data_IF_483527252829
#
_entry.id   IF_483527252829
#
_cell.length_a   1.000
_cell.length_b   1.000
_cell.length_c   1.000
_cell.angle_alpha   90.00
_cell.angle_beta   90.00
_cell.angle_gamma   90.00
#
_symmetry.space_group_name_H-M   'P 1'
#
loop_
_entity.id
_entity.type
_entity.pdbx_description
1 polymer ?
#
# COMPACT_ATOMS: atom_id res chain seq x y z
N UNK A 1 -10.43 50.58 6.25
CA UNK A 1 -9.08 49.58 7.93
C UNK A 1 -10.20 48.06 7.12
N UNK A 2 -11.14 47.89 7.68
CA UNK A 2 -12.03 47.16 7.48
C UNK A 2 -11.97 45.91 6.21
N UNK A 3 -12.10 47.12 5.50
CA UNK A 3 -12.08 46.11 3.72
C UNK A 3 -11.12 44.96 3.48
N UNK A 4 -9.13 45.63 4.18
CA UNK A 4 -8.04 45.12 3.56
C UNK A 4 -8.12 44.41 4.79
N UNK A 5 -8.73 44.18 5.97
CA UNK A 5 -8.83 42.94 7.31
C UNK A 5 -9.21 41.80 6.67
N UNK A 6 -10.67 41.96 6.10
CA UNK A 6 -11.40 41.17 5.52
C UNK A 6 -10.27 40.33 4.25
N UNK A 7 -9.88 41.07 3.17
CA UNK A 7 -9.70 40.38 2.20
C UNK A 7 -7.95 39.57 2.65
N UNK A 8 -7.37 40.17 4.12
CA UNK A 8 -6.61 39.30 4.65
C UNK A 8 -6.78 37.68 5.16
N UNK A 9 -7.81 37.86 5.83
CA UNK A 9 -8.26 36.97 6.90
C UNK A 9 -8.95 35.87 5.07
N UNK A 10 -9.04 36.43 4.37
CA UNK A 10 -9.77 35.45 2.86
C UNK A 10 -8.59 35.08 2.53
N UNK A 11 -7.62 35.67 2.28
CA UNK A 11 -6.21 35.12 1.88
C UNK A 11 -5.64 34.27 2.59
N UNK A 12 -5.31 34.19 3.88
CA UNK A 12 -4.90 33.45 5.15
C UNK A 12 -6.22 31.95 4.44
N UNK A 13 -7.68 32.11 4.61
CA UNK A 13 -8.30 30.81 4.92
C UNK A 13 -8.19 30.46 3.43
N UNK A 14 -7.51 30.82 2.44
CA UNK A 14 -7.33 29.69 0.82
C UNK A 14 -5.89 29.22 1.45
N UNK A 15 -5.18 29.97 1.69
CA UNK A 15 -3.44 29.54 2.24
C UNK A 15 -3.65 28.28 3.01
N UNK A 16 -4.30 28.00 3.76
CA UNK A 16 -4.56 26.79 5.03
C UNK A 16 -5.54 25.64 3.96
N UNK A 17 -6.37 26.55 3.42
CA UNK A 17 -6.85 25.04 2.30
C UNK A 17 -5.91 24.54 1.17
N UNK A 18 -4.90 25.78 0.52
CA UNK A 18 -4.34 24.91 -0.36
C UNK A 18 -3.49 24.41 -0.22
N UNK A 19 -2.67 24.63 1.49
CA UNK A 19 -1.70 24.12 2.31
C UNK A 19 -2.34 22.65 2.87
N UNK A 20 -3.21 22.25 3.01
CA UNK A 20 -4.27 20.92 3.47
C UNK A 20 -4.21 20.28 2.32
N UNK A 21 -4.94 21.10 1.16
CA UNK A 21 -4.93 20.09 -0.13
C UNK A 21 -3.37 19.18 -0.57
N UNK A 22 -2.56 20.19 -0.55
CA UNK A 22 -0.99 19.96 -0.84
C UNK A 22 -0.53 18.78 0.20
N UNK A 23 -0.60 19.03 1.65
CA UNK A 23 -0.63 17.78 2.36
C UNK A 23 -1.21 16.58 1.87
N UNK A 24 -2.98 16.71 1.16
CA UNK A 24 -3.76 14.91 1.09
C UNK A 24 -2.73 14.61 0.01
N UNK A 25 -2.62 15.46 -1.52
CA UNK A 25 -1.85 15.23 -2.66
C UNK A 25 -0.63 14.36 -2.38
N UNK A 26 0.27 14.88 -1.39
CA UNK A 26 1.46 14.13 -0.79
C UNK A 26 1.14 12.77 -0.36
N UNK A 27 0.52 12.75 0.03
CA UNK A 27 0.36 11.23 0.86
C UNK A 27 -0.31 10.25 -0.23
N UNK A 28 -1.54 10.79 -1.53
CA UNK A 28 -1.97 10.06 -2.40
C UNK A 28 -0.88 9.91 -3.01
N UNK A 29 0.38 10.73 -3.63
CA UNK A 29 1.57 10.63 -4.38
C UNK A 29 2.34 9.20 -3.58
N UNK A 30 2.68 9.23 -2.51
CA UNK A 30 3.13 8.21 -1.66
C UNK A 30 2.47 6.41 -1.39
N UNK A 31 1.42 6.34 -1.42
CA UNK A 31 0.46 5.44 -1.57
C UNK A 31 0.61 5.41 -3.22
N UNK A 32 0.06 5.74 -4.55
CA UNK A 32 0.29 5.88 -5.15
C UNK A 32 1.78 5.12 -5.85
N UNK A 33 3.23 5.16 -5.59
CA UNK A 33 4.14 4.95 -5.38
C UNK A 33 4.43 3.36 -5.08
N UNK A 34 3.46 3.35 -4.12
CA UNK A 34 3.61 2.10 -3.03
C UNK A 34 3.18 1.28 -3.63
N UNK A 35 1.50 1.47 -3.95
CA UNK A 35 0.29 0.62 -5.32
C UNK A 35 0.90 0.00 -6.26
N UNK A 36 1.84 0.91 -7.25
CA UNK A 36 2.77 0.60 -8.27
C UNK A 36 4.02 -0.46 -8.21
N UNK A 37 4.19 0.05 -6.97
CA UNK A 37 5.07 -1.09 -6.67
C UNK A 37 5.21 -2.30 -6.60
N UNK A 38 3.90 -2.57 -5.71
CA UNK A 38 2.93 -3.63 -4.98
C UNK A 38 2.28 -4.60 -6.26
N UNK A 39 1.77 -4.09 -7.30
CA UNK A 39 1.21 -4.24 -7.98
C UNK A 39 2.31 -5.22 -9.26
N UNK A 40 3.35 -4.51 -9.67
CA UNK A 40 4.27 -4.50 -10.12
C UNK A 40 5.29 -6.06 -9.73
N UNK A 41 5.20 -6.33 -8.44
CA UNK A 41 5.57 -7.39 -7.84
C UNK A 41 4.90 -8.46 -7.79
N UNK A 42 4.11 -8.11 -7.51
CA UNK A 42 3.02 -9.60 -7.42
C UNK A 42 2.39 -9.85 -8.70
N UNK A 43 2.26 -9.31 -9.26
CA UNK A 43 1.63 -9.72 -10.95
C UNK A 43 2.64 -10.35 -11.75
N UNK A 44 3.94 -9.88 -11.48
CA UNK A 44 5.10 -10.17 -12.34
C UNK A 44 5.30 -11.85 -12.51
N UNK A 45 5.65 -12.33 -14.06
CA UNK A 45 5.73 -13.53 -15.02
C UNK A 45 7.09 -14.26 -14.29
N UNK A 46 7.96 -13.53 -13.52
CA UNK A 46 9.37 -13.70 -13.45
C UNK A 46 10.72 -13.51 -14.89
N UNK A 47 11.64 -13.40 -14.10
CA UNK A 47 12.83 -13.41 -15.14
C UNK A 47 12.76 -14.44 -15.79
N UNK A 48 13.50 -14.44 -17.26
CA UNK A 48 13.73 -15.28 -17.97
C UNK A 48 15.07 -16.23 -17.55
N UNK A 49 14.92 -17.27 -17.34
CA UNK A 49 16.21 -18.41 -16.84
C UNK A 49 15.76 -18.73 -15.72
N UNK A 50 14.97 -18.14 -14.74
CA UNK A 50 14.57 -18.34 -13.47
C UNK A 50 13.04 -18.93 -13.41
N UNK A 51 13.23 -20.77 -13.13
CA UNK A 51 12.18 -21.85 -13.13
C UNK A 51 11.13 -21.01 -12.75
N UNK A 52 10.03 -21.01 -13.58
CA UNK A 52 8.81 -20.20 -13.41
C UNK A 52 8.01 -20.07 -12.42
N UNK A 53 8.00 -19.13 -11.85
CA UNK A 53 6.18 -18.64 -10.79
C UNK A 53 7.56 -17.30 -9.50
N UNK A 54 7.39 -16.39 -10.30
CA UNK A 54 8.25 -15.46 -9.24
C UNK A 54 7.42 -15.46 -8.04
N UNK A 55 5.84 -15.06 -8.11
CA UNK A 55 5.59 -14.99 -7.03
C UNK A 55 5.02 -16.07 -5.96
N UNK A 56 5.71 -17.25 -6.04
CA UNK A 56 4.94 -18.34 -5.09
C UNK A 56 5.57 -18.93 -4.16
N UNK A 57 7.16 -17.96 -3.98
CA UNK A 57 8.12 -18.52 -2.91
C UNK A 57 8.55 -16.71 -2.35
N UNK A 58 8.43 -17.73 -0.65
CA UNK A 58 9.32 -16.53 0.21
C UNK A 58 8.18 -15.19 0.29
N UNK A 59 8.74 -13.81 0.06
CA UNK A 59 8.89 -12.70 0.42
C UNK A 59 8.03 -12.42 -0.75
N UNK A 60 7.98 -12.63 -1.65
CA UNK A 60 6.68 -12.01 -2.85
C UNK A 60 5.35 -12.99 -2.84
N UNK A 61 5.87 -14.13 -2.15
CA UNK A 61 3.99 -14.94 -1.65
C UNK A 61 3.58 -14.27 -0.86
N UNK A 62 4.37 -13.76 0.35
CA UNK A 62 3.83 -12.67 1.54
C UNK A 62 3.00 -11.61 1.00
N UNK A 63 3.28 -10.74 -0.45
CA UNK A 63 3.00 -9.25 -0.23
C UNK A 63 2.18 -9.99 -1.39
N UNK A 64 1.58 -11.18 -1.95
CA UNK A 64 0.73 -11.59 -2.59
C UNK A 64 -0.49 -11.82 -1.99
N UNK A 65 -0.49 -12.35 -0.59
CA UNK A 65 -1.21 -12.36 0.34
C UNK A 65 -1.71 -11.20 1.16
N UNK A 66 -0.17 -9.92 0.80
CA UNK A 66 -0.91 -8.88 1.54
C UNK A 66 -2.14 -8.21 0.28
N UNK A 67 -1.61 -8.00 -0.69
CA UNK A 67 -2.75 -7.96 -2.11
C UNK A 67 -3.85 -8.33 -1.78
N UNK A 68 -4.25 -9.73 -1.41
CA UNK A 68 -4.96 -10.23 -1.29
C UNK A 68 -6.45 -9.42 0.06
N UNK A 69 -5.44 -9.34 0.73
CA UNK A 69 -5.72 -8.89 2.32
C UNK A 69 -6.36 -7.50 1.95
N UNK A 70 -5.67 -6.68 1.52
CA UNK A 70 -5.87 -5.22 1.02
C UNK A 70 -7.41 -5.20 0.12
N UNK A 71 -7.30 -6.01 -1.06
CA UNK A 71 -7.98 -5.96 -2.22
C UNK A 71 -9.33 -6.81 -2.56
N UNK A 72 -8.96 -7.87 -1.68
CA UNK A 72 -10.31 -9.00 -1.80
C UNK A 72 -10.92 -9.35 -0.72
N UNK A 73 -11.29 -8.01 0.52
CA UNK A 73 -12.00 -8.03 1.48
C UNK A 73 -13.65 -9.15 1.43
N UNK A 74 -13.68 -9.88 1.99
CA UNK A 74 -15.49 -9.82 1.63
C UNK A 74 -16.37 -10.07 3.21
N UNK A 75 -17.39 -9.91 3.03
CA UNK A 75 -18.33 -10.08 4.11
C UNK A 75 -18.28 -11.59 4.28
N UNK A 76 -17.86 -11.35 6.41
CA UNK A 76 -18.20 -13.20 6.92
C UNK A 76 -19.37 -13.59 6.39
N UNK A 77 -20.53 -12.83 6.13
CA UNK A 77 -22.03 -13.96 5.88
C UNK A 77 -22.07 -14.41 4.83
N UNK A 78 -22.18 -13.11 3.49
CA UNK A 78 -22.62 -13.02 2.76
C UNK A 78 -21.25 -13.66 1.36
N UNK A 79 -19.94 -13.38 1.73
CA UNK A 79 -18.58 -13.71 1.00
C UNK A 79 -18.78 -12.82 -0.15
N UNK A 80 -19.78 -11.41 -0.01
CA UNK A 80 -19.98 -10.35 -0.80
C UNK A 80 -18.11 -9.59 -1.18
N UNK A 81 -18.15 -9.11 -2.24
CA UNK A 81 -16.98 -7.93 -2.07
C UNK A 81 -17.13 -6.88 -1.26
N UNK A 82 -16.47 -6.50 -0.20
CA UNK A 82 -16.01 -4.72 0.41
C UNK A 82 -15.10 -4.22 0.20
N UNK A 83 -15.56 -3.12 -0.15
CA UNK A 83 -14.83 -1.89 -0.90
C UNK A 83 -14.96 -0.87 -0.02
N UNK A 84 -13.89 -1.03 0.94
CA UNK A 84 -13.64 -0.33 2.24
C UNK A 84 -12.05 0.50 1.61
N UNK A 85 -12.23 1.58 1.71
CA UNK A 85 -11.49 2.67 1.17
C UNK A 85 -10.38 2.82 2.88
N UNK A 86 -11.41 2.45 4.28
CA UNK A 86 -10.23 2.88 5.11
C UNK A 86 -9.29 1.96 5.10
N UNK A 87 -9.91 0.48 5.27
CA UNK A 87 -8.91 -0.43 5.18
C UNK A 87 -7.64 -0.49 4.06
N UNK A 88 -7.99 -0.16 2.84
CA UNK A 88 -6.70 0.01 1.97
C UNK A 88 -6.07 1.69 2.26
N UNK A 89 -6.40 2.31 2.67
CA UNK A 89 -5.37 4.15 2.70
C UNK A 89 -4.84 3.08 4.26
N UNK A 90 -5.22 2.67 5.36
CA UNK A 90 -4.80 2.57 6.44
C UNK A 90 -4.27 1.48 5.87
N UNK A 91 -4.00 0.28 5.67
CA UNK A 91 -3.12 -0.96 5.30
C UNK A 91 -2.03 -0.47 4.54
N UNK A 92 -1.78 0.75 3.80
CA UNK A 92 -1.22 0.88 2.90
C UNK A 92 -0.31 1.94 3.78
N UNK A 93 -0.67 3.06 4.62
CA UNK A 93 0.02 3.93 5.43
C UNK A 93 0.74 3.15 6.29
N UNK A 94 0.25 1.93 7.29
CA UNK A 94 1.10 1.33 7.87
C UNK A 94 2.34 0.56 6.83
N UNK A 95 1.93 -0.15 5.91
CA UNK A 95 3.21 -0.52 4.87
C UNK A 95 3.98 0.92 4.75
N UNK A 96 3.35 1.87 4.43
CA UNK A 96 4.72 2.89 3.98
C UNK A 96 5.48 3.10 5.42
N UNK A 97 4.83 3.73 6.44
CA UNK A 97 5.87 3.71 7.74
C UNK A 97 6.84 2.50 8.42
N UNK A 98 6.42 1.60 8.20
CA UNK A 98 6.75 0.19 7.92
C UNK A 98 6.68 -0.09 9.55
N UNK A 99 5.45 -0.10 10.04
CA UNK A 99 5.16 -0.62 11.40
C UNK A 99 5.19 -1.65 11.92
N UNK A 100 5.67 -2.09 13.12
CA UNK A 100 6.25 -3.31 13.85
C UNK A 100 4.95 -4.05 14.08
N UNK A 101 3.34 -3.53 14.02
CA UNK A 101 2.60 -3.89 13.96
C UNK A 101 1.98 -5.01 13.23
N UNK A 102 1.95 -6.29 13.85
CA UNK A 102 1.61 -7.56 12.96
C UNK A 102 -0.08 -7.73 12.27
N UNK A 103 0.14 -8.04 11.11
CA UNK A 103 -1.03 -8.55 10.10
C UNK A 103 -1.21 -10.18 9.95
N UNK A 104 -2.27 -10.41 10.21
CA UNK A 104 -2.72 -11.82 9.42
C UNK A 104 -2.76 -12.20 8.29
N UNK A 105 -1.88 -12.43 7.85
CA UNK A 105 -2.60 -12.92 6.55
C UNK A 105 -2.95 -15.05 5.99
N UNK A 106 -3.95 -14.28 5.23
CA UNK A 106 -4.47 -15.97 5.01
C UNK A 106 -5.01 -16.26 3.12
N UNK A 107 -4.24 -17.65 2.68
CA UNK A 107 -4.20 -17.82 1.66
C UNK A 107 -6.05 -18.20 1.15
N UNK A 108 -6.32 -18.03 -0.13
CA UNK A 108 -7.50 -17.87 -0.48
C UNK A 108 -8.17 -19.27 -0.12
N UNK A 109 -7.88 -20.34 0.09
CA UNK A 109 -8.11 -21.30 0.35
C UNK A 109 -7.97 -21.93 1.85
N UNK A 110 -7.32 -20.97 2.63
CA UNK A 110 -7.52 -20.82 4.25
C UNK A 110 -6.59 -21.36 4.57
N UNK A 111 -5.26 -22.10 3.82
CA UNK A 111 -5.01 -23.83 3.93
C UNK A 111 -3.26 -22.74 4.70
N UNK A 112 -2.84 -21.70 4.20
CA UNK A 112 -1.80 -20.93 5.07
C UNK A 112 -2.06 -19.66 5.97
N UNK A 113 -1.75 -19.60 6.92
CA UNK A 113 -1.89 -18.67 7.74
C UNK A 113 -0.51 -18.13 8.39
N UNK A 114 -0.38 -16.74 8.10
CA UNK A 114 0.73 -16.35 8.30
C UNK A 114 0.56 -15.36 9.32
N UNK A 115 1.36 -15.00 10.36
CA UNK A 115 1.48 -13.59 11.05
C UNK A 115 2.65 -12.88 11.01
N UNK A 116 2.90 -11.35 10.16
CA UNK A 116 3.99 -10.58 9.59
C UNK A 116 3.57 -9.24 10.33
N UNK A 117 5.07 -8.69 10.51
CA UNK A 117 4.79 -6.97 10.87
C UNK A 117 4.84 -6.20 9.28
N UNK A 118 4.40 -5.14 9.19
CA UNK A 118 4.48 -4.17 8.36
C UNK A 118 5.73 -3.65 7.73
N UNK A 119 6.85 -3.38 9.19
CA UNK A 119 7.94 -3.48 8.62
C UNK A 119 8.49 -4.80 8.02
N UNK A 120 8.48 -5.68 7.82
CA UNK A 120 8.68 -6.93 7.40
C UNK A 120 8.25 -6.86 5.82
N UNK A 121 6.45 -6.75 6.01
CA UNK A 121 5.96 -6.55 4.23
C UNK A 121 7.48 -5.25 3.58
N UNK A 122 7.29 -4.16 4.26
CA UNK A 122 7.70 -3.26 3.48
C UNK A 122 9.32 -3.89 2.75
N UNK A 123 10.28 -4.45 3.83
CA UNK A 123 11.15 -4.82 3.62
C UNK A 123 11.68 -5.83 2.28
N UNK A 124 10.21 -6.79 2.15
CA UNK A 124 9.87 -7.51 1.33
C UNK A 124 9.80 -6.99 0.03
N UNK A 125 8.67 -6.01 0.00
CA UNK A 125 8.25 -5.15 -1.16
C UNK A 125 9.68 -4.84 -1.74
N UNK A 126 10.56 -3.75 -1.58
CA UNK A 126 11.45 -2.96 -1.43
C UNK A 126 12.54 -4.02 -1.70
N UNK A 127 13.00 -5.05 -1.28
CA UNK A 127 13.64 -5.96 -1.60
C UNK A 127 13.31 -6.68 -3.65
N UNK A 128 12.04 -7.20 -3.27
CA UNK A 128 11.60 -8.20 -4.51
C UNK A 128 11.43 -6.62 -6.09
N UNK A 129 11.23 -5.14 -5.29
CA UNK A 129 11.33 -4.29 -6.53
C UNK A 129 12.09 -3.94 -6.74
N UNK A 130 13.53 -4.07 -6.14
CA UNK A 130 14.88 -3.95 -6.38
C UNK A 130 15.18 -4.89 -7.47
N UNK A 131 15.42 -6.29 -6.86
CA UNK A 131 15.80 -7.08 -8.12
C UNK A 131 14.96 -7.22 -9.58
N UNK A 132 14.13 -6.64 -9.18
CA UNK A 132 13.32 -6.39 -10.97
C UNK A 132 14.09 -5.43 -11.60
N UNK A 133 14.13 -4.05 -10.83
CA UNK A 133 14.76 -3.05 -11.48
C UNK A 133 16.18 -3.19 -11.74
N UNK A 134 16.77 -4.40 -11.50
CA UNK A 134 17.93 -4.76 -11.64
C UNK A 134 18.89 -3.57 -11.11
N UNK A 135 18.50 -3.55 -10.12
CA UNK A 135 18.63 -2.44 -8.16
C UNK A 135 19.56 -3.33 -7.62
N UNK A 136 20.89 -3.87 -7.36
CA UNK A 136 20.95 -4.41 -6.41
C UNK A 136 21.01 -3.44 -5.38
N UNK A 137 20.83 -3.67 -4.07
CA UNK A 137 20.69 -3.32 -3.11
C UNK A 137 22.10 -3.50 -2.59
#
# INVERSE_FOLDING_TARGET
GGRLARELVAAEVRYDRSMTNLGVELDNGRMARLLVKLCIVVDHQGLPGGGGRWGETGDRYVLKLLHDFIFHQAQPDTGLPLLDWGHVAESLNKLDAGLEEEVTLMSRDGATLLVVSFAELKRALLSSYAELSGMRM
#
